data_IF_140992074591
#
_entry.id   IF_140992074591
#
_cell.length_a   1.000
_cell.length_b   1.000
_cell.length_c   1.000
_cell.angle_alpha   90.00
_cell.angle_beta   90.00
_cell.angle_gamma   90.00
#
_symmetry.space_group_name_H-M   'P 1'
#
loop_
_entity.id
_entity.type
_entity.pdbx_description
1 polymer ?
#
# COMPACT_ATOMS: atom_id res chain seq x y z
N UNK A 1 74.37 -47.18 49.75
CA UNK A 1 72.85 -48.18 49.05
C UNK A 1 71.79 -47.06 49.73
N UNK A 2 70.31 -47.40 48.89
CA UNK A 2 69.38 -46.24 49.09
C UNK A 2 69.95 -44.95 48.22
N UNK A 3 69.25 -44.75 46.88
CA UNK A 3 68.18 -43.93 46.31
C UNK A 3 66.87 -44.27 46.60
N UNK A 4 66.12 -43.82 46.22
CA UNK A 4 65.62 -42.52 45.50
C UNK A 4 64.68 -41.85 46.32
N UNK A 5 63.83 -40.66 45.87
CA UNK A 5 63.32 -40.16 44.98
C UNK A 5 63.43 -38.59 44.18
N UNK A 6 62.98 -38.58 43.23
CA UNK A 6 62.48 -36.96 42.74
C UNK A 6 61.64 -37.13 41.91
N UNK A 7 60.75 -36.45 42.50
CA UNK A 7 58.69 -36.56 41.85
C UNK A 7 58.31 -35.03 41.42
N UNK A 8 59.56 -34.25 40.04
CA UNK A 8 59.20 -33.24 39.57
C UNK A 8 57.72 -33.41 38.54
N UNK A 9 56.77 -32.46 38.95
CA UNK A 9 55.42 -32.95 37.90
C UNK A 9 55.24 -31.77 37.06
N UNK A 10 56.04 -32.29 35.53
CA UNK A 10 55.61 -31.22 34.55
C UNK A 10 54.53 -31.35 34.03
N UNK A 11 53.59 -30.55 33.94
CA UNK A 11 52.37 -29.96 33.32
C UNK A 11 52.85 -29.50 32.18
N UNK A 12 52.63 -30.61 31.06
CA UNK A 12 52.62 -30.05 29.63
C UNK A 12 51.10 -28.87 29.13
N UNK A 13 50.43 -28.03 29.35
CA UNK A 13 49.54 -27.53 28.79
C UNK A 13 49.77 -27.51 27.68
N UNK A 14 48.82 -28.01 26.68
CA UNK A 14 49.17 -28.13 24.94
C UNK A 14 48.35 -27.17 24.02
N UNK A 15 48.91 -26.63 23.48
CA UNK A 15 49.01 -25.04 22.92
C UNK A 15 48.22 -26.24 21.94
N UNK A 16 46.73 -25.85 21.81
CA UNK A 16 46.14 -25.87 20.29
C UNK A 16 46.18 -24.50 20.43
N UNK A 17 46.13 -24.32 18.47
CA UNK A 17 45.60 -22.67 18.12
C UNK A 17 44.31 -22.45 18.47
N UNK A 18 43.94 -21.37 19.30
CA UNK A 18 42.84 -20.83 19.02
C UNK A 18 42.38 -20.25 17.79
N UNK A 19 41.42 -20.55 17.17
CA UNK A 19 40.63 -20.40 15.54
C UNK A 19 40.51 -19.22 16.26
N UNK A 20 40.50 -18.07 15.87
CA UNK A 20 40.03 -16.54 15.84
C UNK A 20 38.43 -17.03 15.05
N UNK A 21 37.73 -17.07 15.99
CA UNK A 21 36.04 -16.53 15.64
C UNK A 21 36.31 -14.97 15.11
N UNK A 22 36.47 -14.55 14.08
CA UNK A 22 36.06 -12.91 14.20
C UNK A 22 34.83 -12.68 14.54
N UNK A 23 35.41 -11.65 16.21
CA UNK A 23 34.62 -10.80 16.48
C UNK A 23 34.06 -9.93 15.94
N UNK A 24 32.16 -10.31 15.72
CA UNK A 24 31.29 -9.27 15.10
C UNK A 24 31.50 -7.90 15.95
N UNK A 25 31.95 -7.07 15.25
CA UNK A 25 32.32 -5.78 15.61
C UNK A 25 30.91 -5.45 15.92
N UNK A 26 29.97 -5.68 16.97
CA UNK A 26 28.60 -5.11 17.16
C UNK A 26 28.08 -3.37 16.70
N UNK A 27 29.04 -2.79 16.91
CA UNK A 27 29.51 -1.26 16.81
C UNK A 27 29.43 -0.97 15.33
N UNK A 28 29.76 -1.56 14.37
CA UNK A 28 29.78 -1.08 12.84
C UNK A 28 27.94 -1.51 12.05
N UNK A 29 28.02 -2.60 12.75
CA UNK A 29 26.43 -2.96 11.79
C UNK A 29 25.32 -2.54 12.53
N UNK A 30 24.32 -1.92 12.26
CA UNK A 30 22.98 -2.19 12.16
C UNK A 30 21.76 -2.37 11.89
N UNK A 31 20.82 -3.31 12.45
CA UNK A 31 19.89 -3.89 11.62
C UNK A 31 18.77 -2.95 11.89
N UNK A 32 18.21 -2.95 10.37
CA UNK A 32 17.93 -2.03 9.91
C UNK A 32 16.45 -2.66 9.20
N UNK A 33 14.65 -1.82 9.22
CA UNK A 33 14.22 -2.54 8.54
C UNK A 33 14.07 -1.68 6.89
N UNK A 34 14.13 -2.51 5.85
CA UNK A 34 13.85 -1.71 4.79
C UNK A 34 12.97 -1.98 3.58
N UNK A 35 12.44 -0.92 3.22
CA UNK A 35 11.49 -1.09 2.34
C UNK A 35 11.90 -1.61 0.88
N UNK A 36 11.37 -2.70 0.52
CA UNK A 36 12.02 -3.68 -0.79
C UNK A 36 10.66 -3.34 -1.86
N UNK A 37 10.90 -2.52 -2.95
CA UNK A 37 10.11 -2.21 -4.24
C UNK A 37 10.27 -3.34 -5.07
N UNK A 38 10.00 -3.88 -5.95
CA UNK A 38 9.76 -5.22 -6.96
C UNK A 38 9.49 -4.17 -8.12
N UNK A 39 9.73 -3.59 -9.29
CA UNK A 39 9.28 -2.89 -10.17
C UNK A 39 7.99 -3.64 -10.97
N UNK A 40 6.87 -3.52 -10.31
CA UNK A 40 5.49 -3.78 -11.33
C UNK A 40 5.14 -5.21 -11.03
N UNK A 41 5.60 -5.34 -9.62
CA UNK A 41 5.11 -6.47 -8.67
C UNK A 41 4.68 -5.95 -7.45
N UNK A 42 5.02 -5.21 -6.79
CA UNK A 42 4.62 -5.22 -5.43
C UNK A 42 5.94 -4.65 -4.44
N UNK A 43 5.31 -4.14 -3.41
CA UNK A 43 6.88 -4.04 -2.50
C UNK A 43 6.19 -4.79 -0.96
N UNK A 44 7.54 -4.59 -0.23
CA UNK A 44 7.58 -5.60 1.28
C UNK A 44 8.77 -4.83 2.04
N UNK A 45 8.28 -5.26 3.47
CA UNK A 45 9.21 -5.07 4.14
C UNK A 45 10.02 -5.91 5.23
N UNK A 46 11.54 -5.71 5.23
CA UNK A 46 12.41 -6.62 5.17
C UNK A 46 13.30 -6.40 6.06
N UNK A 47 14.03 -7.15 6.97
CA UNK A 47 15.26 -6.32 7.90
C UNK A 47 16.32 -6.47 6.99
N UNK A 48 17.33 -5.91 7.34
CA UNK A 48 18.89 -5.88 6.53
C UNK A 48 19.55 -5.53 7.29
N UNK A 49 20.98 -5.33 7.21
CA UNK A 49 22.61 -5.11 8.25
C UNK A 49 22.84 -4.33 7.31
N UNK A 50 23.03 -2.68 7.90
CA UNK A 50 23.56 -1.63 7.72
C UNK A 50 25.22 -1.76 7.89
N UNK A 51 26.42 -1.58 7.02
CA UNK A 51 27.23 -0.71 7.62
C UNK A 51 27.69 0.37 7.31
N UNK A 52 28.17 1.00 8.82
CA UNK A 52 28.31 2.63 8.33
C UNK A 52 29.96 2.83 8.06
N UNK A 53 31.04 2.03 8.14
CA UNK A 53 32.26 2.40 7.74
C UNK A 53 32.61 2.18 6.37
N UNK A 54 31.75 1.34 5.62
CA UNK A 54 31.62 1.56 4.37
C UNK A 54 30.29 1.60 3.75
N UNK A 55 29.29 2.54 4.23
CA UNK A 55 27.83 2.47 3.60
C UNK A 55 27.50 1.49 2.55
N UNK A 56 27.19 0.10 3.12
CA UNK A 56 26.71 -0.87 2.31
C UNK A 56 25.11 -1.21 2.69
N UNK A 57 24.67 -1.59 2.32
CA UNK A 57 22.92 -2.52 2.34
C UNK A 57 23.30 -4.51 2.14
N UNK A 58 23.64 -5.25 3.41
CA UNK A 58 23.20 -6.55 2.98
C UNK A 58 22.11 -6.34 3.61
N UNK A 59 21.48 -7.31 1.93
CA UNK A 59 20.21 -8.06 2.44
C UNK A 59 20.22 -10.18 2.70
N UNK A 60 19.63 -10.34 3.72
CA UNK A 60 19.10 -11.83 4.16
C UNK A 60 18.85 -12.54 2.87
N UNK A 61 19.61 -13.56 2.19
CA UNK A 61 19.91 -14.43 1.04
C UNK A 61 18.72 -15.16 0.93
N UNK A 62 18.41 -15.83 2.08
CA UNK A 62 17.10 -16.89 2.48
C UNK A 62 15.96 -15.95 2.32
N UNK A 63 15.20 -15.29 3.03
CA UNK A 63 14.09 -14.41 3.12
C UNK A 63 13.72 -13.93 1.21
N UNK A 64 14.87 -13.56 1.11
CA UNK A 64 14.76 -12.65 -0.46
C UNK A 64 14.55 -14.06 -1.03
N UNK A 65 15.24 -14.58 -1.02
CA UNK A 65 14.77 -16.23 -2.00
C UNK A 65 13.32 -16.59 -2.02
N UNK A 66 13.01 -16.54 -0.37
CA UNK A 66 11.51 -17.45 -0.49
C UNK A 66 10.84 -16.09 -0.98
N UNK A 67 10.62 -14.90 -0.50
CA UNK A 67 9.45 -13.90 -1.68
C UNK A 67 9.67 -13.94 -3.03
N UNK A 68 11.12 -14.21 -3.37
CA UNK A 68 11.20 -14.31 -5.21
C UNK A 68 10.66 -15.62 -5.73
N UNK A 69 10.25 -17.01 -4.46
CA UNK A 69 10.22 -18.12 -4.56
C UNK A 69 11.72 -19.02 -5.74
N UNK A 70 12.29 -18.37 -5.72
CA UNK A 70 13.81 -18.78 -6.12
C UNK A 70 13.93 -20.48 -5.45
N UNK A 71 14.52 -21.12 -5.67
CA UNK A 71 14.77 -22.77 -4.87
C UNK A 71 15.90 -22.48 -3.63
N UNK A 72 15.72 -22.26 -2.19
CA UNK A 72 16.77 -22.55 -1.67
C UNK A 72 16.65 -23.34 -0.31
N UNK A 73 18.06 -23.79 0.23
CA UNK A 73 18.38 -24.76 1.42
C UNK A 73 19.73 -24.16 2.02
N UNK A 74 19.28 -23.95 2.97
CA UNK A 74 20.83 -23.62 3.90
C UNK A 74 20.75 -24.67 4.97
N UNK A 75 22.00 -24.27 5.49
CA UNK A 75 22.79 -25.63 6.68
C UNK A 75 22.11 -24.55 7.81
N UNK A 76 21.95 -25.63 8.79
CA UNK A 76 21.97 -25.36 10.30
C UNK A 76 22.60 -23.91 11.00
N UNK A 77 23.58 -23.53 10.40
CA UNK A 77 24.71 -22.72 10.94
C UNK A 77 24.73 -21.58 9.73
N UNK A 78 23.74 -21.82 8.72
CA UNK A 78 23.83 -20.34 8.00
C UNK A 78 25.07 -20.59 6.61
N UNK A 79 26.32 -21.00 7.35
CA UNK A 79 27.42 -21.06 6.75
C UNK A 79 27.67 -21.72 5.18
N UNK A 80 26.57 -22.25 4.44
CA UNK A 80 26.33 -22.73 3.32
C UNK A 80 24.97 -22.55 2.80
N UNK A 81 24.58 -22.25 1.39
CA UNK A 81 23.27 -22.29 0.63
C UNK A 81 23.06 -22.81 -0.75
N UNK A 82 22.49 -23.30 -0.67
CA UNK A 82 22.18 -24.16 -2.25
C UNK A 82 21.05 -24.16 -2.72
N UNK A 83 21.04 -24.41 -4.27
CA UNK A 83 19.57 -23.91 -4.49
C UNK A 83 19.87 -24.12 -6.48
N UNK A 84 18.46 -23.47 -6.42
CA UNK A 84 18.44 -23.25 -7.76
C UNK A 84 18.14 -22.07 -8.59
N UNK A 85 18.16 -21.47 -9.79
CA UNK A 85 17.77 -19.96 -10.44
C UNK A 85 16.72 -20.64 -11.20
N UNK A 86 15.87 -20.79 -11.51
CA UNK A 86 14.37 -20.80 -12.47
C UNK A 86 14.15 -22.41 -12.83
N UNK A 87 15.56 -22.95 -13.28
CA UNK A 87 15.70 -24.10 -14.32
C UNK A 87 16.43 -25.14 -12.98
N UNK A 88 16.36 -25.99 -12.60
CA UNK A 88 16.85 -27.05 -11.65
C UNK A 88 18.64 -27.03 -12.04
N UNK A 89 18.55 -26.77 -13.78
CA UNK A 89 19.98 -27.36 -14.21
C UNK A 89 20.90 -26.18 -13.52
N UNK A 90 20.47 -25.02 -13.45
CA UNK A 90 21.11 -23.55 -12.99
C UNK A 90 21.61 -23.41 -11.69
N UNK A 91 21.79 -24.64 -10.76
CA UNK A 91 22.67 -24.86 -9.59
C UNK A 91 23.46 -23.47 -8.85
N UNK A 92 23.00 -23.17 -7.73
CA UNK A 92 23.98 -21.93 -6.91
C UNK A 92 24.80 -22.97 -5.93
N UNK A 93 25.44 -22.44 -5.48
CA UNK A 93 26.47 -22.73 -4.07
C UNK A 93 26.79 -21.51 -3.64
N UNK A 94 26.30 -20.79 -2.63
CA UNK A 94 27.16 -20.07 -1.87
C UNK A 94 27.73 -20.10 -0.36
N UNK A 95 28.98 -20.07 -0.22
CA UNK A 95 29.86 -20.64 1.08
C UNK A 95 30.44 -19.28 1.50
N UNK A 96 30.37 -19.44 2.89
CA UNK A 96 30.56 -18.02 3.79
C UNK A 96 32.49 -18.47 4.03
N UNK A 97 32.24 -20.08 4.52
CA UNK A 97 34.08 -20.29 4.69
C UNK A 97 34.76 -20.27 3.93
N UNK A 98 34.55 -20.04 2.19
CA UNK A 98 35.19 -19.91 0.98
C UNK A 98 35.27 -18.97 0.46
N UNK A 99 33.66 -18.19 1.08
CA UNK A 99 34.10 -16.55 0.29
C UNK A 99 33.56 -16.91 -1.28
N UNK A 100 32.95 -17.86 -1.88
CA UNK A 100 32.49 -18.26 -2.88
C UNK A 100 31.23 -18.31 -3.56
N UNK A 101 30.47 -17.95 -4.47
CA UNK A 101 29.37 -18.33 -5.34
C UNK A 101 29.71 -19.01 -6.69
N UNK A 102 29.07 -20.48 -5.99
CA UNK A 102 29.03 -20.80 -7.72
C UNK A 102 28.19 -20.72 -7.99
N UNK A 103 27.97 -20.30 -9.68
CA UNK A 103 26.83 -21.09 -10.25
C UNK A 103 27.18 -20.71 -12.39
N UNK A 104 26.23 -21.58 -12.64
CA UNK A 104 26.62 -21.62 -13.94
C UNK A 104 27.68 -22.35 -14.54
N UNK A 105 28.54 -23.17 -13.39
CA UNK A 105 29.67 -23.87 -13.36
C UNK A 105 31.09 -22.53 -13.39
N UNK A 106 30.70 -21.20 -12.97
CA UNK A 106 31.68 -20.45 -12.83
C UNK A 106 31.67 -20.09 -10.76
N UNK A 107 33.37 -19.90 -11.00
CA UNK A 107 33.80 -19.91 -9.27
C UNK A 107 33.95 -18.31 -9.29
N UNK A 108 32.96 -17.74 -8.19
CA UNK A 108 32.91 -15.89 -8.02
C UNK A 108 34.22 -16.01 -6.87
N UNK A 109 34.53 -15.15 -6.67
CA UNK A 109 35.44 -14.99 -5.13
C UNK A 109 34.39 -13.75 -4.70
N UNK A 110 34.57 -13.85 -3.62
CA UNK A 110 33.68 -12.53 -2.77
C UNK A 110 35.08 -11.98 -2.00
N UNK A 111 34.64 -10.23 -1.56
CA UNK A 111 35.74 -9.25 -0.58
C UNK A 111 34.91 -9.98 0.71
N UNK A 112 35.77 -9.50 1.84
CA UNK A 112 35.65 -9.72 3.26
C UNK A 112 34.33 -8.71 3.36
N UNK A 113 34.13 -7.66 2.46
CA UNK A 113 32.67 -7.08 3.08
C UNK A 113 31.21 -7.04 2.27
N UNK A 114 32.08 -8.52 1.60
CA UNK A 114 30.43 -8.73 0.67
C UNK A 114 29.24 -9.89 1.03
N UNK A 115 29.81 -10.45 1.80
CA UNK A 115 28.94 -11.45 2.34
C UNK A 115 29.51 -11.25 4.13
N UNK A 116 28.72 -11.54 4.37
CA UNK A 116 27.88 -11.06 6.44
C UNK A 116 27.20 -12.84 6.70
N UNK A 117 27.27 -13.31 8.07
CA UNK A 117 27.01 -14.47 8.59
C UNK A 117 26.79 -13.92 9.90
N UNK A 118 25.13 -14.16 10.28
CA UNK A 118 24.91 -13.49 11.76
C UNK A 118 24.20 -14.69 12.57
N UNK A 119 23.82 -14.79 13.64
CA UNK A 119 22.97 -15.91 13.82
C UNK A 119 21.59 -16.01 13.24
N UNK A 120 21.39 -15.06 12.86
CA UNK A 120 19.85 -14.46 12.29
C UNK A 120 19.81 -15.67 10.56
N UNK A 121 21.01 -15.46 10.22
CA UNK A 121 21.29 -15.40 8.55
C UNK A 121 22.13 -15.58 7.76
N UNK A 122 22.45 -15.53 6.43
CA UNK A 122 23.51 -15.49 5.67
C UNK A 122 22.96 -14.03 4.84
N UNK A 123 23.98 -13.04 4.77
CA UNK A 123 23.30 -12.00 3.98
C UNK A 123 24.68 -11.53 2.51
N UNK A 124 24.15 -11.12 1.91
CA UNK A 124 24.87 -10.30 0.86
C UNK A 124 24.97 -8.83 0.64
N UNK A 125 26.10 -8.17 0.08
CA UNK A 125 25.82 -6.81 -0.15
C UNK A 125 24.82 -6.57 -1.13
N UNK A 126 23.66 -5.72 -1.24
CA UNK A 126 23.08 -5.53 -2.61
C UNK A 126 23.57 -5.67 -3.87
N UNK A 127 25.21 -4.96 -3.83
CA UNK A 127 25.57 -4.83 -4.84
C UNK A 127 26.10 -6.41 -6.16
N UNK A 128 25.99 -7.65 -5.46
CA UNK A 128 26.25 -8.61 -5.45
C UNK A 128 25.19 -9.18 -6.24
N UNK A 129 23.92 -9.55 -5.79
CA UNK A 129 22.87 -9.44 -6.61
C UNK A 129 22.47 -9.87 -7.92
N UNK A 130 22.85 -8.73 -8.56
CA UNK A 130 23.16 -8.03 -9.95
C UNK A 130 24.06 -9.09 -10.50
N UNK A 131 25.10 -9.18 -10.53
CA UNK A 131 25.99 -9.40 -11.59
C UNK A 131 26.45 -11.35 -11.38
N UNK A 132 25.79 -11.73 -10.40
CA UNK A 132 25.54 -12.73 -10.20
C UNK A 132 24.19 -13.44 -10.24
N UNK A 133 23.36 -13.12 -10.15
CA UNK A 133 21.79 -13.77 -10.23
C UNK A 133 20.91 -12.84 -11.05
N UNK A 134 21.24 -11.83 -11.52
CA UNK A 134 20.30 -11.02 -12.22
C UNK A 134 19.14 -9.80 -11.36
N UNK A 135 19.74 -9.76 -10.43
CA UNK A 135 18.82 -9.58 -9.34
C UNK A 135 19.25 -7.74 -8.94
N UNK A 136 18.98 -7.08 -9.77
CA UNK A 136 19.78 -5.80 -9.83
C UNK A 136 19.16 -4.63 -8.65
N UNK A 137 19.85 -4.94 -7.04
CA UNK A 137 19.25 -4.00 -6.24
C UNK A 137 19.91 -2.43 -5.53
N UNK A 138 19.09 -1.69 -5.97
CA UNK A 138 19.71 -0.32 -6.10
C UNK A 138 19.20 0.42 -4.19
N UNK A 139 20.41 0.61 -3.43
CA UNK A 139 19.78 1.28 -2.01
C UNK A 139 19.68 2.77 -2.14
N UNK A 140 18.26 2.83 -1.26
CA UNK A 140 18.60 4.48 -1.35
C UNK A 140 18.43 4.81 0.23
N UNK A 141 18.78 4.63 1.05
CA UNK A 141 19.23 5.42 2.63
C UNK A 141 18.47 6.72 2.92
N UNK A 142 18.02 7.40 2.04
CA UNK A 142 17.35 8.63 2.62
C UNK A 142 15.97 8.14 2.75
N UNK A 143 15.20 7.17 2.13
CA UNK A 143 14.09 6.79 2.39
C UNK A 143 14.04 5.22 2.40
N UNK A 144 15.18 4.68 3.22
CA UNK A 144 15.37 3.27 3.76
C UNK A 144 14.75 2.01 2.61
N UNK A 145 14.64 2.28 1.98
CA UNK A 145 14.12 1.67 0.22
C UNK A 145 15.34 0.80 -0.32
N UNK A 146 15.10 -0.47 -1.18
CA UNK A 146 15.66 -1.19 -2.06
C UNK A 146 14.62 -1.27 -2.87
N UNK A 147 15.35 -0.63 -4.42
CA UNK A 147 14.97 -0.84 -5.72
C UNK A 147 15.07 -2.02 -6.03
N UNK A 148 14.37 -3.18 -6.37
CA UNK A 148 14.49 -4.41 -7.11
C UNK A 148 13.98 -4.17 -8.50
N UNK A 149 15.52 -4.52 -9.26
CA UNK A 149 15.09 -4.69 -11.11
C UNK A 149 15.27 -5.85 -11.56
N UNK A 150 14.78 -7.02 -12.05
CA UNK A 150 15.46 -8.30 -12.34
C UNK A 150 14.64 -8.27 -14.09
N UNK A 151 15.78 -8.97 -15.10
CA UNK A 151 15.26 -9.03 -16.14
C UNK A 151 14.59 -10.64 -16.18
N UNK A 152 14.91 -11.20 -15.17
CA UNK A 152 14.13 -12.82 -15.14
C UNK A 152 12.76 -12.12 -14.88
N UNK A 153 11.98 -13.56 -15.61
CA UNK A 153 10.73 -14.62 -15.66
C UNK A 153 10.56 -15.02 -14.38
N UNK A 154 10.84 -14.34 -13.10
CA UNK A 154 10.65 -15.16 -11.93
C UNK A 154 9.21 -15.59 -11.17
N UNK A 155 8.95 -17.28 -10.83
CA UNK A 155 7.77 -17.50 -10.29
C UNK A 155 6.91 -16.02 -9.73
N UNK A 156 7.19 -16.07 -8.18
CA UNK A 156 6.49 -15.37 -7.74
C UNK A 156 6.27 -14.13 -8.67
N UNK A 157 6.85 -13.23 -10.04
CA UNK A 157 6.64 -12.06 -10.62
C UNK A 157 5.63 -12.46 -11.57
N UNK A 158 5.99 -13.65 -12.00
CA UNK A 158 4.77 -14.45 -12.87
C UNK A 158 3.35 -14.71 -12.49
N UNK A 159 2.93 -15.13 -11.31
CA UNK A 159 1.76 -15.19 -10.44
C UNK A 159 1.04 -13.71 -10.48
N UNK A 160 2.20 -13.45 -9.97
CA UNK A 160 1.07 -11.69 -9.40
C UNK A 160 0.73 -11.00 -10.06
N UNK A 161 1.62 -11.06 -11.97
CA UNK A 161 1.22 -10.69 -12.84
C UNK A 161 0.06 -10.68 -13.40
N UNK A 162 -0.02 -12.54 -13.78
CA UNK A 162 -2.00 -13.23 -13.96
C UNK A 162 -2.57 -12.97 -13.22
N UNK A 163 -2.56 -12.56 -11.87
CA UNK A 163 -3.22 -12.10 -10.51
C UNK A 163 -4.17 -10.70 -10.96
N UNK A 164 -2.86 -9.67 -11.25
CA UNK A 164 -3.24 -8.46 -11.49
C UNK A 164 -4.13 -8.74 -12.84
N UNK A 165 -3.63 -9.29 -13.97
CA UNK A 165 -4.42 -9.74 -15.20
C UNK A 165 -6.02 -9.93 -15.33
N UNK A 166 -5.84 -10.97 -14.00
CA UNK A 166 -7.28 -11.13 -14.33
C UNK A 166 -8.82 -10.50 -13.53
N UNK A 167 -7.72 -9.85 -12.26
CA UNK A 167 -8.24 -8.41 -11.85
C UNK A 167 -9.21 -7.37 -12.72
N UNK A 168 -8.07 -7.01 -13.67
CA UNK A 168 -8.50 -6.14 -14.68
C UNK A 168 -8.89 -6.52 -15.95
N UNK A 169 -8.90 -7.55 -16.16
CA UNK A 169 -9.97 -7.89 -17.37
C UNK A 169 -11.66 -8.44 -16.47
N UNK A 170 -11.79 -8.51 -14.87
CA UNK A 170 -12.90 -8.34 -14.33
C UNK A 170 -13.51 -6.81 -14.29
N UNK A 171 -12.69 -5.90 -13.95
CA UNK A 171 -12.83 -4.69 -13.99
C UNK A 171 -13.35 -3.73 -15.64
N UNK A 172 -12.88 -4.59 -16.29
CA UNK A 172 -13.11 -4.55 -17.84
C UNK A 172 -14.83 -4.95 -18.88
N UNK A 173 -14.68 -6.16 -18.03
CA UNK A 173 -15.85 -7.01 -18.73
C UNK A 173 -17.25 -6.37 -17.39
N UNK A 174 -16.82 -5.80 -16.65
CA UNK A 174 -18.00 -4.80 -15.69
C UNK A 174 -18.71 -6.38 -14.58
N UNK A 175 -18.11 -7.00 -14.22
CA UNK A 175 -18.53 -8.27 -13.11
C UNK A 175 -17.60 -7.95 -12.17
N UNK A 176 -18.13 -6.73 -11.23
CA UNK A 176 -17.83 -6.24 -10.22
C UNK A 176 -18.22 -7.56 -9.03
N UNK A 177 -17.47 -8.25 -8.84
CA UNK A 177 -17.86 -9.02 -7.50
C UNK A 177 -18.48 -8.10 -6.51
N UNK A 178 -19.74 -8.68 -5.93
CA UNK A 178 -20.09 -7.76 -4.68
C UNK A 178 -20.78 -8.78 -4.20
N UNK A 179 -19.92 -8.93 -2.73
CA UNK A 179 -20.63 -9.12 -1.24
C UNK A 179 -22.52 -9.27 -1.49
N UNK A 180 -22.98 -8.15 -1.98
CA UNK A 180 -24.29 -7.95 -1.62
C UNK A 180 -24.92 -6.60 -2.46
N UNK A 181 -25.59 -7.52 -3.29
CA UNK A 181 -26.48 -6.18 -4.68
C UNK A 181 -27.56 -5.87 -3.50
N UNK A 182 -27.69 -4.50 -3.24
CA UNK A 182 -29.19 -3.77 -2.14
C UNK A 182 -29.85 -3.39 -3.63
N UNK A 183 -31.13 -4.05 -3.98
CA UNK A 183 -31.99 -3.35 -5.00
C UNK A 183 -32.93 -2.19 -4.55
N UNK A 184 -32.99 -1.11 -5.36
CA UNK A 184 -33.70 0.01 -5.21
C UNK A 184 -35.81 -0.39 -5.01
N UNK A 185 -35.76 -0.48 -3.42
CA UNK A 185 -37.27 -0.51 -3.21
C UNK A 185 -37.78 0.81 -3.24
N UNK A 186 -39.11 0.75 -3.81
CA UNK A 186 -39.96 2.16 -4.38
C UNK A 186 -41.01 2.08 -2.88
N UNK A 187 -41.05 2.95 -2.79
CA UNK A 187 -42.31 3.40 -1.22
C UNK A 187 -43.06 4.13 -1.99
N UNK A 188 -44.63 3.98 -1.55
CA UNK A 188 -45.68 5.29 -1.73
C UNK A 188 -45.62 6.37 -0.47
N UNK A 189 -45.18 6.06 0.34
CA UNK A 189 -44.52 6.98 1.81
C UNK A 189 -43.14 5.97 2.30
N UNK A 190 -42.65 6.64 2.91
CA UNK A 190 -41.49 6.18 3.77
C UNK A 190 -40.84 7.49 4.55
N UNK A 191 -40.55 8.08 5.74
CA UNK A 191 -40.35 8.72 6.19
C UNK A 191 -38.69 8.21 6.60
N UNK A 192 -37.85 9.36 5.97
CA UNK A 192 -36.53 9.43 5.98
C UNK A 192 -35.48 10.05 7.20
N UNK A 193 -35.41 11.42 6.99
CA UNK A 193 -34.54 12.04 8.17
C UNK A 193 -35.31 13.24 8.56
N UNK A 194 -34.67 14.19 9.04
CA UNK A 194 -35.18 15.37 9.34
C UNK A 194 -34.46 16.16 10.57
N UNK A 195 -33.19 17.13 10.09
CA UNK A 195 -32.31 18.15 10.18
C UNK A 195 -32.57 19.03 10.67
N UNK A 196 -31.97 19.95 12.02
CA UNK A 196 -32.41 21.12 12.43
C UNK A 196 -31.31 22.12 12.93
N UNK A 197 -31.70 23.19 12.64
CA UNK A 197 -30.40 24.50 13.18
C UNK A 197 -30.86 25.99 13.50
N UNK A 198 -30.71 26.31 14.52
CA UNK A 198 -31.27 27.06 15.58
C UNK A 198 -30.10 27.72 15.83
N UNK A 199 -29.68 29.19 15.39
CA UNK A 199 -28.77 30.19 15.56
C UNK A 199 -29.25 31.60 16.23
N UNK A 200 -28.72 32.49 16.66
CA UNK A 200 -28.55 33.47 17.27
C UNK A 200 -27.30 34.27 17.28
N UNK A 201 -27.32 35.30 17.28
CA UNK A 201 -26.29 36.47 16.63
C UNK A 201 -26.65 37.82 17.54
N UNK A 202 -25.89 38.27 18.94
CA UNK A 202 -26.50 39.78 19.20
C UNK A 202 -24.99 40.38 19.08
N UNK A 203 -25.83 41.35 18.87
CA UNK A 203 -24.26 42.64 18.59
C UNK A 203 -24.41 43.75 19.45
N UNK A 204 -23.77 44.20 20.26
CA UNK A 204 -23.93 45.66 21.08
C UNK A 204 -24.40 46.84 20.19
N UNK A 205 -25.74 47.23 20.27
CA UNK A 205 -26.00 48.89 19.45
C UNK A 205 -26.39 47.88 18.14
N UNK A 206 -26.96 46.41 18.20
CA UNK A 206 -27.31 46.05 16.71
C UNK A 206 -28.66 44.86 16.63
N UNK A 207 -29.79 45.08 15.98
CA UNK A 207 -30.58 43.81 15.99
C UNK A 207 -30.55 42.68 16.26
N UNK A 208 -31.09 41.95 17.53
CA UNK A 208 -30.45 40.46 17.13
C UNK A 208 -30.99 39.91 16.02
N UNK A 209 -30.10 38.95 15.26
CA UNK A 209 -30.32 38.30 14.50
C UNK A 209 -30.32 36.72 14.88
N UNK A 210 -31.48 35.97 14.69
CA UNK A 210 -32.65 34.81 14.69
C UNK A 210 -32.44 33.77 13.76
N UNK A 211 -31.64 32.72 13.22
CA UNK A 211 -31.86 32.02 12.14
C UNK A 211 -32.15 30.68 12.71
N UNK A 212 -33.14 30.16 11.78
CA UNK A 212 -33.71 28.67 12.32
C UNK A 212 -33.61 27.93 10.89
N UNK A 213 -33.21 26.64 10.45
CA UNK A 213 -33.58 25.96 9.34
C UNK A 213 -33.81 24.28 9.29
N UNK A 214 -34.74 23.82 8.90
CA UNK A 214 -35.40 22.71 8.86
C UNK A 214 -35.58 21.97 7.11
N UNK A 215 -34.21 21.18 7.61
CA UNK A 215 -34.32 20.09 6.74
C UNK A 215 -35.15 18.99 6.79
N UNK A 216 -35.82 17.96 5.63
CA UNK A 216 -36.56 16.89 5.62
C UNK A 216 -36.56 16.15 4.41
N UNK A 217 -35.70 14.92 4.93
CA UNK A 217 -35.62 14.29 3.62
C UNK A 217 -36.80 13.13 3.41
N UNK A 218 -37.51 12.40 2.61
CA UNK A 218 -38.35 10.83 2.51
C UNK A 218 -38.61 10.99 1.38
N UNK A 219 -39.46 9.49 1.30
CA UNK A 219 -39.72 8.98 0.08
C UNK A 219 -41.17 9.27 -0.07
N UNK A 220 -42.03 9.47 -1.21
CA UNK A 220 -43.32 10.35 -1.21
C UNK A 220 -43.53 9.51 -2.97
N UNK A 221 -44.65 9.27 -3.34
CA UNK A 221 -44.78 8.86 -4.50
C UNK A 221 -44.01 8.48 -5.15
N UNK A 222 -43.40 7.11 -5.07
CA UNK A 222 -42.15 6.24 -5.45
C UNK A 222 -40.83 7.46 -5.74
N UNK A 223 -40.80 8.50 -5.07
CA UNK A 223 -39.62 9.70 -5.36
C UNK A 223 -39.41 9.84 -4.03
N UNK A 224 -38.01 10.82 -4.26
CA UNK A 224 -37.55 10.97 -3.27
C UNK A 224 -38.22 12.81 -2.84
N UNK A 225 -38.42 13.36 -1.44
CA UNK A 225 -38.81 14.43 -1.40
C UNK A 225 -37.69 14.76 -0.52
N UNK A 226 -37.11 16.00 -0.85
CA UNK A 226 -36.30 17.19 -0.11
C UNK A 226 -37.22 18.35 0.07
N UNK A 227 -37.25 18.89 1.52
CA UNK A 227 -37.97 19.76 1.80
C UNK A 227 -36.92 20.88 2.88
N UNK A 228 -36.39 22.10 2.44
CA UNK A 228 -35.47 22.97 3.47
C UNK A 228 -36.18 23.71 3.74
N UNK A 229 -36.49 24.40 4.72
CA UNK A 229 -37.06 25.52 5.60
C UNK A 229 -36.20 26.33 6.07
N UNK A 230 -36.38 27.81 5.86
CA UNK A 230 -35.34 28.93 6.33
C UNK A 230 -36.47 30.02 7.16
N UNK A 231 -35.68 30.72 8.40
CA UNK A 231 -36.70 31.18 8.94
C UNK A 231 -35.29 32.75 9.53
N UNK A 232 -35.52 33.97 9.48
CA UNK A 232 -35.14 34.85 10.12
C UNK A 232 -35.50 35.54 10.68
N UNK A 233 -34.93 36.16 12.11
CA UNK A 233 -35.41 37.12 12.46
C UNK A 233 -35.98 38.61 11.90
N UNK A 234 -34.90 38.57 10.83
CA UNK A 234 -34.39 39.97 9.70
C UNK A 234 -35.70 40.02 8.66
N UNK A 235 -35.66 38.63 8.25
CA UNK A 235 -36.57 38.37 6.51
C UNK A 235 -38.19 37.78 6.80
N UNK A 236 -38.08 37.10 8.12
CA UNK A 236 -39.07 36.42 8.43
C UNK A 236 -39.19 34.99 7.55
N UNK A 237 -40.47 34.42 7.32
CA UNK A 237 -40.57 33.83 6.58
C UNK A 237 -40.44 33.78 5.26
N UNK A 238 -39.78 34.45 4.05
CA UNK A 238 -39.81 34.32 3.10
C UNK A 238 -39.86 33.23 1.67
N UNK A 239 -40.87 33.01 1.18
CA UNK A 239 -41.12 32.07 0.08
C UNK A 239 -40.07 31.33 -0.68
N UNK A 240 -39.26 33.10 -1.30
CA UNK A 240 -38.04 32.44 -1.65
C UNK A 240 -36.58 31.84 -1.45
N UNK A 241 -36.63 31.50 0.39
CA UNK A 241 -35.36 31.74 0.93
C UNK A 241 -35.83 29.70 0.95
N UNK A 242 -37.19 29.31 0.98
CA UNK A 242 -37.28 28.19 0.99
C UNK A 242 -37.21 27.12 -0.38
N UNK A 243 -36.79 25.92 0.00
CA UNK A 243 -36.38 25.07 -1.02
C UNK A 243 -37.28 23.66 -0.79
N UNK A 244 -37.92 22.80 -2.00
CA UNK A 244 -38.85 21.89 -2.04
C UNK A 244 -38.51 21.44 -3.30
N UNK A 245 -37.88 20.55 -3.61
CA UNK A 245 -38.34 19.25 -4.69
C UNK A 245 -38.21 17.47 -4.24
N UNK A 246 -39.01 17.39 -5.48
CA UNK A 246 -39.42 15.81 -5.48
C UNK A 246 -38.77 15.83 -6.66
N UNK A 247 -38.02 14.19 -6.39
CA UNK A 247 -37.36 13.27 -7.87
C UNK A 247 -37.65 11.64 -7.55
N UNK A 248 -38.12 11.64 -8.62
CA UNK A 248 -38.42 10.06 -9.20
C UNK A 248 -36.97 9.87 -10.08
N UNK A 249 -36.65 8.52 -9.92
CA UNK A 249 -35.25 8.23 -10.58
C UNK A 249 -35.27 7.03 -11.29
N UNK A 250 -35.30 6.21 -12.09
CA UNK A 250 -35.39 5.06 -12.42
C UNK A 250 -34.12 4.42 -13.98
N UNK A 251 -33.11 4.06 -13.62
CA UNK A 251 -32.29 3.71 -14.84
C UNK A 251 -32.93 2.86 -15.33
N UNK A 252 -33.69 1.57 -15.31
CA UNK A 252 -34.39 1.19 -16.16
C UNK A 252 -35.07 1.34 -17.73
N UNK A 253 -36.07 2.39 -17.42
CA UNK A 253 -36.70 2.99 -18.31
C UNK A 253 -35.80 3.51 -19.20
N UNK A 254 -36.14 3.12 -20.45
CA UNK A 254 -35.22 3.91 -21.61
C UNK A 254 -35.70 5.27 -22.20
N UNK A 255 -37.07 5.51 -22.00
CA UNK A 255 -37.51 6.85 -22.39
C UNK A 255 -37.23 8.00 -21.83
N UNK A 256 -37.66 7.79 -20.11
CA UNK A 256 -37.19 8.68 -19.23
C UNK A 256 -36.99 8.10 -17.76
N UNK A 257 -35.46 8.32 -17.31
CA UNK A 257 -35.22 7.65 -16.34
C UNK A 257 -35.01 8.92 -14.82
N UNK A 258 -35.28 10.42 -15.27
CA UNK A 258 -35.53 10.79 -14.42
C UNK A 258 -36.41 11.80 -14.55
N UNK A 259 -37.55 12.20 -13.04
CA UNK A 259 -38.69 13.33 -13.20
C UNK A 259 -38.22 14.18 -11.89
N UNK A 260 -38.15 15.38 -12.51
CA UNK A 260 -38.12 16.21 -10.71
C UNK A 260 -39.13 17.50 -10.89
N UNK A 261 -39.82 17.77 -9.74
CA UNK A 261 -40.40 18.74 -9.91
C UNK A 261 -40.55 19.76 -7.93
N UNK A 262 -41.04 20.52 -8.62
CA UNK A 262 -40.82 21.84 -7.61
C UNK A 262 -39.75 23.23 -8.12
N UNK A 263 -38.76 23.39 -6.86
CA UNK A 263 -38.03 24.26 -7.18
C UNK A 263 -36.92 23.80 -7.64
N UNK A 264 -36.41 23.89 -8.66
CA UNK A 264 -35.22 23.28 -9.63
C UNK A 264 -34.21 24.05 -10.32
N UNK A 265 -33.08 23.59 -9.75
CA UNK A 265 -32.03 24.64 -10.41
C UNK A 265 -32.03 24.32 -12.14
N UNK A 266 -32.65 25.47 -12.95
CA UNK A 266 -32.52 25.10 -14.04
C UNK A 266 -30.53 25.47 -14.94
N UNK A 267 -30.12 25.12 -15.42
CA UNK A 267 -28.48 25.01 -16.30
C UNK A 267 -28.57 26.48 -16.72
N UNK A 268 -29.40 27.69 -16.50
CA UNK A 268 -29.53 28.77 -17.47
C UNK A 268 -27.81 29.48 -17.15
N UNK A 269 -27.75 29.66 -18.99
CA UNK A 269 -26.33 30.90 -18.73
C UNK A 269 -26.66 32.46 -18.55
N UNK A 270 -27.92 32.11 -18.12
CA UNK A 270 -28.27 34.32 -17.61
C UNK A 270 -28.96 33.82 -16.42
N UNK A 271 -28.30 35.48 -15.48
CA UNK A 271 -28.62 35.41 -14.35
C UNK A 271 -30.19 35.37 -13.64
N UNK A 272 -30.99 33.69 -13.33
CA UNK A 272 -32.25 34.02 -12.92
C UNK A 272 -32.15 34.34 -11.44
N UNK A 273 -32.86 35.33 -11.09
CA UNK A 273 -33.08 36.06 -9.49
C UNK A 273 -33.99 35.44 -9.11
N UNK A 274 -35.36 34.80 -9.49
CA UNK A 274 -36.15 34.05 -8.35
C UNK A 274 -35.82 32.61 -8.37
N UNK A 275 -36.09 32.13 -7.53
CA UNK A 275 -36.38 30.57 -7.66
C UNK A 275 -37.19 29.70 -8.76
N UNK A 276 -36.99 29.13 -9.61
CA UNK A 276 -37.40 28.32 -11.00
C UNK A 276 -38.21 27.44 -10.34
N UNK A 277 -39.81 27.66 -10.28
CA UNK A 277 -40.93 26.46 -9.66
C UNK A 277 -41.21 25.78 -11.09
N UNK A 278 -40.59 24.14 -11.46
CA UNK A 278 -41.37 23.33 -12.09
C UNK A 278 -40.83 21.91 -12.76
N UNK A 279 -41.19 21.17 -13.88
CA UNK A 279 -41.15 20.18 -14.00
C UNK A 279 -40.16 19.79 -15.01
N UNK A 280 -39.15 18.72 -14.75
CA UNK A 280 -38.35 18.64 -15.59
C UNK A 280 -38.62 17.30 -16.01
N UNK A 281 -38.16 16.85 -17.01
CA UNK A 281 -37.76 14.81 -16.80
C UNK A 281 -36.39 14.70 -17.87
N UNK A 282 -35.53 13.80 -17.79
CA UNK A 282 -34.75 13.32 -18.59
C UNK A 282 -34.22 12.07 -18.62
N UNK A 283 -33.15 11.45 -19.21
CA UNK A 283 -32.69 10.27 -19.89
C UNK A 283 -31.51 10.27 -19.43
N UNK A 284 -30.57 11.37 -18.77
CA UNK A 284 -29.65 11.06 -17.51
C UNK A 284 -29.64 10.13 -16.66
N UNK A 285 -28.57 9.15 -16.68
CA UNK A 285 -28.65 8.17 -15.61
C UNK A 285 -28.00 8.52 -14.37
N UNK A 286 -28.47 8.10 -13.52
CA UNK A 286 -28.23 8.61 -12.17
C UNK A 286 -26.99 7.74 -11.54
N UNK A 287 -26.66 6.94 -12.40
CA UNK A 287 -25.06 6.01 -11.74
C UNK A 287 -23.89 7.27 -12.40
N UNK A 288 -22.92 7.49 -11.57
CA UNK A 288 -21.73 7.83 -11.94
C UNK A 288 -20.99 7.13 -12.46
N UNK A 289 -20.52 7.23 -13.89
CA UNK A 289 -19.22 6.80 -14.91
C UNK A 289 -17.91 6.52 -14.00
N UNK A 290 -17.91 6.09 -13.09
CA UNK A 290 -15.95 6.10 -12.57
C UNK A 290 -15.43 4.77 -13.21
N UNK A 291 -14.86 5.61 -13.92
CA UNK A 291 -14.08 4.99 -15.02
C UNK A 291 -12.62 4.58 -13.40
N UNK A 292 -12.58 3.50 -12.66
CA UNK A 292 -11.28 3.67 -12.01
C UNK A 292 -9.99 3.84 -12.70
N UNK A 293 -9.27 4.59 -12.85
CA UNK A 293 -7.65 4.76 -13.43
C UNK A 293 -7.14 5.21 -12.01
N UNK A 294 -6.33 4.50 -11.72
CA UNK A 294 -5.34 4.51 -10.79
C UNK A 294 -4.23 5.36 -11.03
N UNK A 295 -4.01 6.41 -10.19
CA UNK A 295 -3.25 7.57 -11.06
C UNK A 295 -2.28 7.67 -9.60
N UNK A 296 -0.63 7.60 -9.19
CA UNK A 296 0.03 8.28 -8.53
C UNK A 296 0.72 9.40 -8.92
N UNK A 297 0.15 9.54 -7.49
CA UNK A 297 0.47 11.10 -6.94
C UNK A 297 2.04 11.19 -6.01
N UNK A 298 3.10 11.49 -6.85
CA UNK A 298 4.18 12.11 -6.10
C UNK A 298 4.46 13.18 -6.56
N UNK A 299 4.59 13.84 -5.08
CA UNK A 299 4.68 15.26 -4.60
C UNK A 299 5.66 15.68 -3.63
N UNK A 300 6.29 16.89 -3.47
CA UNK A 300 7.79 17.03 -2.56
C UNK A 300 7.16 18.37 -2.22
N UNK A 301 7.13 18.42 -1.06
CA UNK A 301 6.96 19.83 0.03
C UNK A 301 8.03 20.09 0.89
N UNK A 302 8.49 20.81 0.62
CA UNK A 302 9.45 21.72 1.26
C UNK A 302 8.80 22.21 2.50
N UNK A 303 9.48 21.83 4.35
CA UNK A 303 9.22 22.50 5.24
C UNK A 303 9.68 23.71 5.21
N UNK A 304 9.27 25.30 5.41
CA UNK A 304 9.35 26.06 6.00
C UNK A 304 9.84 26.57 7.29
#
# INVERSE_FOLDING_TARGET
MKRPVIFLLLIVAGLMPMQAAQAFDEEDYEEILVYMRIQGIGAFEMPAYFSYSNNRLYLPVVDLFLFLRINQEATPYYDRLTGFLIDEKRLYVIDHASRTIQIDGKTIVLGEDEILRTETGLYLYTGVFGPVFGLHCTFHFRSLSVELKTDLELPAIREMRLAMMRQNVERLRGEVDVDTTLHRRYHFFRFGMVDWALSSTQITRSTTDTRASLGLGSEFLFGETNVFLNYSSRDGFNERNQHYSWRWANNQIKPVRQVRAGKIGTGAISSIYNPFIGVSATNAPTTFRRSYGEYTLSDFTEPG
#
